data_IF_092891752605
#
_entry.id   IF_092891752605
#
_cell.length_a   1.000
_cell.length_b   1.000
_cell.length_c   1.000
_cell.angle_alpha   90.00
_cell.angle_beta   90.00
_cell.angle_gamma   90.00
#
_symmetry.space_group_name_H-M   'P 1'
#
loop_
_entity.id
_entity.type
_entity.pdbx_description
1 polymer ?
#
# COMPACT_ATOMS: atom_id res chain seq x y z
N UNK A 1 -15.72 -8.53 -4.03
CA UNK A 1 -14.89 -10.09 -3.62
C UNK A 1 -14.19 -9.30 -2.61
N UNK A 2 -13.38 -10.22 -1.31
CA UNK A 2 -12.36 -9.68 -0.77
C UNK A 2 -10.45 -10.31 -0.93
N UNK A 3 -9.62 -9.68 -0.85
CA UNK A 3 -8.29 -10.16 -1.08
C UNK A 3 -7.62 -10.17 0.18
N UNK A 4 -7.32 -11.04 0.51
CA UNK A 4 -5.70 -10.89 1.84
C UNK A 4 -4.63 -10.72 1.01
N UNK A 5 -4.30 -9.34 1.91
CA UNK A 5 -2.91 -8.98 1.75
C UNK A 5 -2.13 -8.64 3.04
N UNK A 6 -1.13 -8.20 3.14
CA UNK A 6 -0.10 -7.76 4.24
C UNK A 6 0.44 -6.43 4.25
N UNK A 7 0.25 -5.90 5.29
CA UNK A 7 0.97 -4.25 5.09
C UNK A 7 2.14 -4.35 6.33
N UNK A 8 3.52 -4.01 5.71
CA UNK A 8 4.21 -4.10 7.13
C UNK A 8 4.37 -5.31 8.00
N UNK A 9 3.92 -6.76 7.61
CA UNK A 9 3.83 -7.86 7.72
C UNK A 9 2.75 -8.27 8.57
N UNK A 10 1.45 -7.31 9.03
CA UNK A 10 0.03 -7.46 9.44
C UNK A 10 -0.68 -7.89 8.41
N UNK A 11 -1.55 -8.63 8.62
CA UNK A 11 -2.63 -9.65 7.69
C UNK A 11 -4.04 -8.77 7.49
N UNK A 12 -4.38 -7.96 6.63
CA UNK A 12 -5.46 -7.86 6.25
C UNK A 12 -6.53 -8.15 5.31
N UNK A 13 -7.67 -8.66 5.16
CA UNK A 13 -8.78 -8.82 4.41
C UNK A 13 -9.28 -7.82 3.89
N UNK A 14 -9.42 -7.42 2.55
CA UNK A 14 -9.81 -6.14 2.05
C UNK A 14 -10.69 -5.66 1.22
N UNK A 15 -11.10 -4.81 0.88
CA UNK A 15 -12.36 -5.19 -0.48
C UNK A 15 -12.16 -4.06 -1.37
N UNK A 16 -10.48 -3.47 -1.66
CA UNK A 16 -10.05 -2.22 -2.72
C UNK A 16 -9.31 -3.11 -3.72
N UNK A 17 -10.03 -2.78 -4.43
CA UNK A 17 -8.80 -3.01 -5.76
C UNK A 17 -7.58 -2.90 -6.25
N UNK A 18 -7.24 -1.17 -5.64
CA UNK A 18 -5.82 -0.73 -5.84
C UNK A 18 -5.03 -0.16 -4.93
N UNK A 19 -3.55 0.08 -4.70
CA UNK A 19 -2.71 0.57 -3.95
C UNK A 19 -3.11 1.81 -3.25
N UNK A 20 -3.32 2.12 -4.05
CA UNK A 20 -4.28 3.97 -3.72
C UNK A 20 -5.60 3.58 -2.88
N UNK A 21 -6.14 2.91 -2.96
CA UNK A 21 -7.36 2.76 -2.59
C UNK A 21 -7.47 2.58 -1.17
N UNK A 22 -6.47 1.20 -0.83
CA UNK A 22 -5.82 0.46 0.38
C UNK A 22 -4.99 1.58 1.10
N UNK A 23 -4.65 2.45 0.43
CA UNK A 23 -4.03 3.43 1.33
C UNK A 23 -4.91 4.37 1.71
N UNK A 24 -5.72 4.73 0.89
CA UNK A 24 -6.77 5.39 1.76
C UNK A 24 -7.41 5.11 2.40
N UNK A 25 -8.28 4.19 2.70
CA UNK A 25 -8.75 3.00 2.99
C UNK A 25 -8.13 2.92 4.26
N UNK A 26 -6.96 2.83 4.90
CA UNK A 26 -5.77 2.47 5.89
C UNK A 26 -5.72 3.83 6.69
N UNK A 27 -5.84 5.11 6.07
CA UNK A 27 -5.48 6.69 6.67
C UNK A 27 -4.52 6.82 6.20
N UNK A 28 -4.40 6.40 5.34
CA UNK A 28 -2.60 7.35 4.54
C UNK A 28 -2.87 8.67 4.28
N UNK A 29 -2.35 9.57 4.10
CA UNK A 29 -2.82 11.02 3.55
C UNK A 29 -1.92 10.93 2.12
N UNK A 30 -2.40 11.10 1.07
CA UNK A 30 -1.31 10.60 -0.33
C UNK A 30 -0.40 11.89 -0.20
N UNK A 31 -1.05 12.89 0.24
CA UNK A 31 0.20 14.05 0.38
C UNK A 31 1.49 14.44 1.23
N UNK A 32 1.62 13.00 2.07
CA UNK A 32 2.74 12.94 2.77
C UNK A 32 3.94 12.18 2.07
N UNK A 33 4.79 12.34 2.72
CA UNK A 33 6.29 11.46 1.87
C UNK A 33 6.17 10.16 2.58
N UNK A 34 6.00 9.34 1.70
CA UNK A 34 6.52 7.75 1.78
C UNK A 34 6.22 7.05 0.69
N UNK A 35 7.04 5.92 0.78
CA UNK A 35 7.11 4.75 -0.02
C UNK A 35 6.53 3.49 0.20
N UNK A 36 6.07 2.66 -1.20
CA UNK A 36 5.58 1.73 -1.50
C UNK A 36 6.25 0.86 -2.19
N UNK A 37 6.43 -0.33 -1.34
CA UNK A 37 6.61 -1.70 -2.53
C UNK A 37 5.70 -2.71 -2.79
N UNK A 38 5.36 -3.84 -3.15
CA UNK A 38 4.37 -4.58 -3.34
C UNK A 38 5.21 -5.79 -3.82
N UNK A 39 5.54 -6.98 -2.89
CA UNK A 39 6.13 -8.29 -3.31
C UNK A 39 7.66 -7.95 -3.67
N UNK A 40 8.34 -6.75 -2.76
CA UNK A 40 9.69 -6.21 -2.63
C UNK A 40 9.54 -5.74 -4.28
N UNK A 41 8.90 -5.01 -4.85
CA UNK A 41 8.93 -4.44 -6.05
C UNK A 41 8.43 -2.97 -5.88
N UNK A 42 9.45 -1.65 -5.84
CA UNK A 42 8.97 -0.59 -5.50
C UNK A 42 7.83 0.15 -6.55
N UNK A 43 6.70 0.68 -5.92
CA UNK A 43 5.76 1.23 -6.79
C UNK A 43 5.63 2.25 -6.53
N UNK A 44 6.26 3.04 -7.79
CA UNK A 44 6.27 4.90 -8.15
C UNK A 44 4.98 5.07 -7.69
N UNK A 45 4.60 6.92 -6.96
CA UNK A 45 3.38 7.48 -6.36
C UNK A 45 2.71 7.52 -7.66
N UNK A 46 3.23 7.72 -9.31
CA UNK A 46 2.32 8.01 -10.18
C UNK A 46 1.58 6.41 -10.58
N UNK A 47 1.61 5.59 -9.81
CA UNK A 47 1.22 4.25 -10.41
C UNK A 47 0.06 3.73 -9.22
N UNK A 48 0.15 4.51 -8.16
CA UNK A 48 -0.54 3.90 -7.29
C UNK A 48 -2.04 3.52 -7.28
N UNK A 49 -2.62 4.56 -8.09
CA UNK A 49 -4.21 4.44 -8.17
C UNK A 49 -4.14 3.10 -9.67
N UNK A 50 -3.21 2.92 -10.29
CA UNK A 50 -2.97 1.66 -11.67
C UNK A 50 -3.13 0.37 -10.78
N UNK A 51 -1.84 0.58 -10.03
CA UNK A 51 -1.40 -0.96 -9.65
C UNK A 51 -2.80 -1.11 -8.81
N UNK A 52 -2.70 -2.43 -9.27
CA UNK A 52 -3.77 -3.55 -9.22
C UNK A 52 -3.50 -4.65 -7.37
N UNK A 53 -4.07 -4.59 -6.36
CA UNK A 53 -4.09 -5.74 -5.92
C UNK A 53 -4.54 -7.35 -6.21
N UNK A 54 -3.37 -8.20 -5.53
CA UNK A 54 -4.60 -9.12 -5.88
C UNK A 54 -4.07 -10.09 -4.23
N UNK A 55 -4.57 -11.37 -4.42
CA UNK A 55 -4.40 -12.04 -3.10
C UNK A 55 -3.10 -12.28 -2.96
N UNK A 56 -2.65 -12.38 -1.83
CA UNK A 56 -1.22 -12.82 -1.42
C UNK A 56 -0.48 -11.62 -1.69
N UNK A 57 -0.81 -10.16 -2.07
CA UNK A 57 0.28 -9.56 -1.90
C UNK A 57 1.19 -9.24 -0.66
N UNK A 58 2.16 -8.57 -0.83
CA UNK A 58 2.41 -8.15 0.35
C UNK A 58 3.05 -7.03 0.56
N UNK A 59 2.46 -5.87 1.33
CA UNK A 59 2.94 -4.33 0.91
C UNK A 59 3.79 -3.44 2.09
N UNK A 60 4.81 -3.16 1.54
CA UNK A 60 5.82 -2.79 2.46
C UNK A 60 5.69 -1.33 2.13
N UNK A 61 5.45 -0.24 3.66
CA UNK A 61 5.42 0.82 3.69
C UNK A 61 6.16 1.64 3.91
N UNK A 62 6.87 2.45 3.66
CA UNK A 62 8.17 2.99 4.07
C UNK A 62 8.13 4.76 4.38
N UNK A 63 7.93 4.60 5.70
CA UNK A 63 7.67 6.33 6.08
C UNK A 63 9.31 7.18 6.39
N UNK A 64 9.43 8.19 6.13
CA UNK A 64 11.02 8.50 6.20
C UNK A 64 10.81 9.51 7.67
N UNK A 65 12.18 8.92 8.25
CA UNK A 65 12.52 9.49 9.48
C UNK A 65 13.16 10.96 9.39
N UNK A 66 11.57 11.84 9.79
CA UNK A 66 12.01 13.51 9.82
C UNK A 66 12.53 13.10 11.22
N UNK A 67 13.90 13.97 10.98
CA UNK A 67 15.01 13.70 12.11
C UNK A 67 14.29 15.53 12.73
N UNK A 68 13.15 15.50 13.32
CA UNK A 68 12.68 16.62 14.11
C UNK A 68 12.43 17.39 13.89
#
# INVERSE_FOLDING_TARGET
>A
MTIDVSINGERLNVEVATLQALLLARGYKLETAFACAINNTFVPRPQWPERALANGDRIDIVTPITGG
#
